data_IF_145936159426
#
_entry.id   IF_145936159426
#
_cell.length_a   1.000
_cell.length_b   1.000
_cell.length_c   1.000
_cell.angle_alpha   90.00
_cell.angle_beta   90.00
_cell.angle_gamma   90.00
#
_symmetry.space_group_name_H-M   'P 1'
#
loop_
_entity.id
_entity.type
_entity.pdbx_description
1 polymer ?
#
# COMPACT_ATOMS: atom_id res chain seq x y z
N UNK A 1 15.89 41.57 19.49
CA UNK A 1 14.54 42.76 19.22
C UNK A 1 15.11 43.08 17.66
N UNK A 2 13.95 42.52 16.52
CA UNK A 2 14.28 43.68 15.35
C UNK A 2 12.84 42.81 15.15
N UNK A 3 11.67 43.30 15.17
CA UNK A 3 10.65 43.21 14.03
C UNK A 3 11.15 43.98 12.73
N UNK A 4 10.67 42.90 11.65
CA UNK A 4 10.52 43.33 10.33
C UNK A 4 8.98 43.09 9.55
N UNK A 5 8.41 44.18 9.16
CA UNK A 5 7.27 44.54 8.71
C UNK A 5 6.71 43.48 7.69
N UNK A 6 5.35 43.75 7.48
CA UNK A 6 4.95 42.98 6.15
C UNK A 6 4.27 44.01 5.15
N UNK A 7 4.91 43.95 4.05
CA UNK A 7 4.37 44.65 3.24
C UNK A 7 3.35 43.87 2.18
N UNK A 8 1.71 44.80 2.75
CA UNK A 8 0.72 44.44 1.80
C UNK A 8 0.85 45.25 0.66
N UNK A 9 0.79 44.37 -0.98
CA UNK A 9 0.74 45.15 -1.79
C UNK A 9 -1.28 44.69 -1.98
N UNK A 10 -2.02 45.64 -2.03
CA UNK A 10 -3.46 45.90 -2.92
C UNK A 10 -3.35 46.03 -4.16
N UNK A 11 -3.35 45.26 -5.03
CA UNK A 11 -3.73 45.61 -6.36
C UNK A 11 -5.10 45.45 -6.81
N UNK A 12 -5.78 46.49 -6.97
CA UNK A 12 -6.57 47.14 -7.93
C UNK A 12 -7.04 46.42 -9.56
N UNK A 13 -7.77 45.33 -9.44
CA UNK A 13 -8.47 45.07 -10.99
C UNK A 13 -9.54 45.96 -11.14
N UNK A 14 -8.99 46.96 -12.35
CA UNK A 14 -10.38 47.22 -12.97
C UNK A 14 -11.06 46.23 -13.79
N UNK A 15 -12.87 46.71 -13.01
CA UNK A 15 -13.89 46.56 -14.18
C UNK A 15 -14.11 46.53 -15.54
N UNK A 16 -13.41 45.77 -16.59
CA UNK A 16 -14.40 45.79 -17.83
C UNK A 16 -15.09 45.49 -18.47
N UNK A 17 -16.56 46.25 -18.68
CA UNK A 17 -18.24 45.24 -18.97
C UNK A 17 -18.00 45.28 -20.42
N UNK A 18 -17.76 44.06 -20.74
CA UNK A 18 -18.12 43.58 -22.56
C UNK A 18 -19.13 43.10 -22.61
N UNK A 19 -20.16 43.58 -22.91
CA UNK A 19 -21.76 43.41 -23.20
C UNK A 19 -20.92 42.10 -24.87
N UNK A 20 -21.54 40.86 -24.47
CA UNK A 20 -21.76 39.90 -25.76
C UNK A 20 -23.27 39.40 -26.40
N UNK A 21 -23.75 39.86 -26.90
CA UNK A 21 -25.68 39.15 -27.30
C UNK A 21 -24.63 38.05 -28.18
N UNK A 22 -25.67 36.68 -28.11
CA UNK A 22 -25.79 36.67 -29.29
C UNK A 22 -25.24 34.61 -29.05
N UNK A 23 -26.24 33.60 -29.59
CA UNK A 23 -26.21 32.44 -30.02
C UNK A 23 -26.89 31.19 -28.93
N UNK A 24 -27.78 31.07 -28.56
CA UNK A 24 -27.98 29.60 -28.19
C UNK A 24 -27.53 28.04 -28.28
N UNK A 25 -26.51 28.18 -28.42
CA UNK A 25 -25.99 26.82 -29.02
C UNK A 25 -26.49 25.69 -27.74
N UNK A 26 -27.42 25.36 -28.50
CA UNK A 26 -27.75 23.79 -27.58
C UNK A 26 -27.09 22.75 -27.07
N UNK A 27 -25.90 22.59 -26.38
CA UNK A 27 -25.12 22.06 -26.08
C UNK A 27 -25.79 20.83 -25.50
N UNK A 28 -26.16 19.46 -26.72
CA UNK A 28 -26.11 18.23 -26.16
C UNK A 28 -25.23 17.87 -25.45
N UNK A 29 -25.54 17.65 -24.47
CA UNK A 29 -24.66 16.94 -22.96
C UNK A 29 -24.59 15.67 -23.46
N UNK A 30 -23.00 14.86 -23.68
CA UNK A 30 -22.92 13.82 -24.07
C UNK A 30 -23.51 12.80 -22.67
N UNK A 31 -24.40 12.32 -22.98
CA UNK A 31 -24.79 10.63 -21.82
C UNK A 31 -23.54 10.08 -22.01
N UNK A 32 -23.30 10.58 -20.69
CA UNK A 32 -22.22 9.36 -19.97
C UNK A 32 -22.81 7.81 -19.86
N UNK A 33 -22.02 7.55 -20.74
CA UNK A 33 -22.78 5.59 -20.79
C UNK A 33 -21.80 5.21 -19.33
N UNK A 34 -22.61 4.80 -18.33
CA UNK A 34 -22.45 3.85 -17.15
C UNK A 34 -21.63 3.19 -17.54
N UNK A 35 -20.04 3.07 -16.94
CA UNK A 35 -19.14 1.78 -17.59
C UNK A 35 -20.27 0.84 -17.00
N UNK A 36 -20.11 -0.38 -17.50
CA UNK A 36 -20.81 -1.83 -17.17
C UNK A 36 -20.14 -2.08 -15.69
N UNK A 37 -20.78 -2.23 -14.55
CA UNK A 37 -20.48 -2.96 -13.39
C UNK A 37 -20.28 -4.22 -13.10
N UNK A 38 -19.26 -4.86 -14.00
CA UNK A 38 -19.40 -6.15 -13.64
C UNK A 38 -18.41 -6.66 -12.65
N UNK A 39 -19.01 -7.67 -11.76
CA UNK A 39 -18.12 -7.63 -10.84
C UNK A 39 -16.77 -7.76 -10.90
N UNK A 40 -15.86 -6.88 -10.08
CA UNK A 40 -14.33 -6.61 -10.16
C UNK A 40 -13.86 -8.03 -10.20
N UNK A 41 -12.93 -8.04 -11.16
CA UNK A 41 -12.07 -8.77 -11.35
C UNK A 41 -10.64 -8.92 -10.15
N UNK A 42 -10.56 -10.25 -9.68
CA UNK A 42 -9.60 -10.21 -8.71
C UNK A 42 -8.46 -9.64 -9.29
N UNK A 43 -7.81 -8.80 -9.02
CA UNK A 43 -6.23 -8.25 -8.61
C UNK A 43 -5.22 -9.14 -7.80
N UNK A 44 -4.27 -9.90 -8.58
CA UNK A 44 -3.67 -10.19 -7.95
C UNK A 44 -2.26 -9.94 -8.21
N UNK A 45 -1.40 -9.51 -7.17
CA UNK A 45 0.16 -9.01 -7.25
C UNK A 45 0.87 -10.46 -7.07
N UNK A 46 1.97 -10.71 -7.40
CA UNK A 46 2.87 -11.89 -7.30
C UNK A 46 4.22 -11.22 -6.79
N UNK A 47 5.30 -11.33 -6.21
CA UNK A 47 6.20 -11.23 -5.78
C UNK A 47 7.40 -12.28 -5.26
N UNK A 48 8.35 -12.37 -5.79
CA UNK A 48 9.80 -13.07 -5.39
C UNK A 48 11.01 -12.28 -5.14
N UNK A 49 11.54 -12.36 -4.00
CA UNK A 49 12.82 -11.89 -3.70
C UNK A 49 13.84 -13.05 -3.27
N UNK A 50 14.73 -12.43 -3.09
CA UNK A 50 16.15 -13.13 -2.12
C UNK A 50 17.19 -11.95 -2.24
N UNK A 51 17.78 -12.19 -1.16
CA UNK A 51 18.79 -11.23 -0.32
C UNK A 51 19.76 -12.19 0.11
N UNK A 52 20.78 -11.53 0.77
CA UNK A 52 21.69 -12.42 1.78
C UNK A 52 21.02 -12.87 3.24
N UNK A 53 20.35 -11.90 3.58
CA UNK A 53 19.60 -12.23 4.87
C UNK A 53 18.20 -12.73 4.77
N UNK A 54 17.24 -13.16 3.79
CA UNK A 54 16.45 -13.81 3.53
C UNK A 54 15.42 -14.06 2.31
N UNK A 55 14.99 -14.99 2.25
CA UNK A 55 14.12 -15.04 1.15
C UNK A 55 12.48 -15.05 0.70
N UNK A 56 11.99 -14.91 -0.06
CA UNK A 56 10.44 -15.61 -0.33
C UNK A 56 9.86 -15.13 -1.38
N UNK A 57 9.04 -15.57 -1.09
CA UNK A 57 7.63 -15.69 -2.60
C UNK A 57 6.17 -15.36 -1.59
N UNK A 58 5.11 -14.50 -2.43
CA UNK A 58 4.19 -13.64 -2.22
C UNK A 58 3.22 -13.46 -3.03
N UNK A 59 1.94 -14.08 -2.79
CA UNK A 59 1.15 -13.46 -4.01
C UNK A 59 -0.41 -13.51 -2.67
N UNK A 60 -0.74 -11.91 -3.25
CA UNK A 60 -1.98 -11.19 -2.90
C UNK A 60 -2.96 -11.61 -3.93
N UNK A 61 -4.30 -11.44 -3.04
CA UNK A 61 -5.35 -11.60 -4.20
C UNK A 61 -6.72 -10.76 -3.38
N UNK A 62 -6.88 -9.65 -4.27
CA UNK A 62 -7.66 -8.97 -3.80
C UNK A 62 -9.38 -9.00 -4.39
N UNK A 63 -10.21 -9.41 -3.76
CA UNK A 63 -11.88 -9.56 -4.05
C UNK A 63 -12.63 -9.07 -3.57
N UNK A 64 -13.41 -8.53 -4.00
CA UNK A 64 -14.53 -7.88 -3.69
C UNK A 64 -14.71 -7.43 -1.45
N UNK A 65 -13.58 -6.43 -1.52
CA UNK A 65 -12.85 -5.94 -0.10
C UNK A 65 -12.27 -6.69 0.96
N UNK A 66 -12.08 -8.03 0.52
CA UNK A 66 -11.13 -8.90 1.01
C UNK A 66 -10.05 -9.51 0.43
N UNK A 67 -8.72 -9.68 1.30
CA UNK A 67 -7.65 -9.94 0.28
C UNK A 67 -6.94 -11.54 1.11
N UNK A 68 -6.12 -12.20 0.20
CA UNK A 68 -5.76 -13.10 0.68
C UNK A 68 -4.73 -13.73 -0.05
N UNK A 69 -3.31 -13.38 1.42
CA UNK A 69 -2.03 -13.56 1.15
C UNK A 69 -1.76 -15.05 1.25
N UNK A 70 -0.86 -15.46 0.47
CA UNK A 70 -0.40 -16.59 0.61
C UNK A 70 1.18 -16.86 -0.24
N UNK A 71 1.99 -17.72 0.51
CA UNK A 71 3.57 -17.81 -0.07
C UNK A 71 4.34 -18.42 0.98
N UNK A 72 5.84 -17.45 1.41
CA UNK A 72 6.51 -17.80 2.35
C UNK A 72 7.40 -16.97 2.59
N UNK A 73 8.02 -16.57 3.81
CA UNK A 73 9.36 -16.37 4.37
C UNK A 73 10.10 -16.79 4.83
N UNK A 74 11.64 -16.97 4.51
CA UNK A 74 12.67 -17.78 5.08
C UNK A 74 13.97 -16.73 5.49
N UNK A 75 13.79 -16.83 7.16
CA UNK A 75 15.63 -16.48 7.35
C UNK A 75 16.55 -16.78 6.94
N UNK A 76 17.48 -15.97 6.39
CA UNK A 76 18.91 -17.11 6.09
C UNK A 76 19.71 -16.40 6.65
N UNK A 77 19.29 -16.29 7.57
CA UNK A 77 21.05 -15.35 8.80
C UNK A 77 20.33 -16.37 9.82
N UNK A 78 21.70 -17.43 10.28
CA UNK A 78 21.26 -18.26 11.36
C UNK A 78 21.45 -17.50 12.94
N UNK A 79 20.46 -17.06 13.81
CA UNK A 79 21.07 -17.13 14.74
C UNK A 79 22.00 -17.40 15.61
N UNK A 80 22.97 -16.59 16.53
CA UNK A 80 24.16 -17.38 17.04
C UNK A 80 23.76 -18.80 17.68
N UNK A 81 25.16 -19.93 17.47
CA UNK A 81 24.89 -21.01 17.98
C UNK A 81 24.33 -21.17 19.51
N UNK A 82 24.34 -20.46 20.04
CA UNK A 82 23.93 -20.39 21.83
C UNK A 82 22.33 -20.18 21.13
N UNK A 83 21.40 -20.27 20.76
CA UNK A 83 19.96 -19.70 20.77
C UNK A 83 20.07 -18.45 20.80
N UNK A 84 20.78 -17.38 20.92
CA UNK A 84 20.44 -16.02 20.61
C UNK A 84 19.89 -15.71 19.40
N UNK A 85 19.22 -14.93 19.31
CA UNK A 85 18.34 -14.33 17.70
C UNK A 85 19.84 -13.12 17.38
N UNK A 86 20.05 -13.28 15.84
CA UNK A 86 21.00 -12.48 15.34
C UNK A 86 20.13 -11.00 15.49
N UNK A 87 19.15 -10.66 15.98
CA UNK A 87 17.97 -9.97 16.50
C UNK A 87 17.54 -8.97 14.80
N UNK A 88 17.81 -9.84 14.39
CA UNK A 88 16.95 -9.48 12.68
C UNK A 88 15.80 -10.70 12.37
N UNK A 89 14.40 -10.24 12.07
CA UNK A 89 13.81 -11.16 11.60
C UNK A 89 13.12 -10.69 10.16
N UNK A 90 12.10 -11.30 9.03
CA UNK A 90 12.06 -11.60 8.06
C UNK A 90 10.75 -11.28 7.31
N UNK A 91 10.09 -10.10 6.70
CA UNK A 91 9.03 -10.22 6.78
C UNK A 91 8.36 -9.64 5.25
N UNK A 92 7.51 -9.63 4.61
CA UNK A 92 6.64 -9.08 3.71
C UNK A 92 6.33 -7.70 4.15
N UNK A 93 6.79 -6.65 3.40
CA UNK A 93 5.94 -5.05 4.17
C UNK A 93 5.20 -5.00 2.81
N UNK A 94 3.91 -4.72 3.51
CA UNK A 94 2.67 -4.61 2.07
C UNK A 94 2.21 -3.41 2.05
N UNK A 95 2.07 -2.93 0.85
CA UNK A 95 1.27 -1.14 0.87
C UNK A 95 -0.36 -1.84 0.02
N UNK A 96 -1.04 -1.54 1.18
CA UNK A 96 -2.55 -1.95 0.54
C UNK A 96 -3.12 -0.84 -0.07
N UNK A 97 -4.06 -0.84 -0.43
CA UNK A 97 -5.26 -0.12 -0.88
C UNK A 97 -6.02 0.20 -0.27
N UNK A 98 -6.89 0.65 0.44
CA UNK A 98 -8.52 0.81 1.08
C UNK A 98 -9.25 2.41 0.53
N UNK A 99 -10.41 2.14 1.26
CA UNK A 99 -11.62 2.94 1.29
C UNK A 99 -10.89 4.99 1.82
N UNK A 100 -10.38 4.28 2.98
CA UNK A 100 -9.57 5.68 3.32
C UNK A 100 -8.45 6.24 3.24
N UNK A 101 -8.10 5.27 1.99
CA UNK A 101 -6.64 5.45 1.49
C UNK A 101 -5.16 4.60 1.64
N UNK A 102 -3.76 5.18 1.54
CA UNK A 102 -3.13 4.06 1.45
C UNK A 102 -2.75 3.49 3.04
N UNK A 103 -2.72 2.61 3.26
CA UNK A 103 -2.41 1.65 4.12
C UNK A 103 -1.04 0.91 4.30
N UNK A 104 -0.40 0.70 5.16
CA UNK A 104 1.19 -0.25 4.97
C UNK A 104 1.37 -1.34 6.18
N UNK A 105 1.73 -2.30 5.90
CA UNK A 105 1.85 -3.40 7.10
C UNK A 105 3.12 -4.45 6.86
N UNK A 106 3.40 -5.01 7.97
CA UNK A 106 3.89 -6.32 7.73
C UNK A 106 3.37 -7.50 7.55
N UNK A 107 3.69 -8.39 6.70
CA UNK A 107 2.98 -9.79 7.25
C UNK A 107 3.46 -10.53 8.26
N UNK A 108 2.75 -11.54 8.68
CA UNK A 108 3.70 -12.05 10.08
C UNK A 108 5.17 -12.58 9.52
N UNK A 109 6.24 -12.52 10.43
CA UNK A 109 7.58 -12.41 10.11
C UNK A 109 8.33 -13.83 10.50
N UNK A 110 9.16 -14.16 10.17
CA UNK A 110 10.09 -15.48 11.07
C UNK A 110 11.42 -14.88 11.37
N UNK A 111 11.62 -15.37 12.78
CA UNK A 111 13.09 -14.48 13.20
C UNK A 111 14.10 -15.93 13.08
N UNK A 112 15.35 -16.04 12.80
CA UNK A 112 16.36 -16.84 13.10
C UNK A 112 16.92 -16.87 14.63
N UNK A 113 16.21 -18.08 15.42
CA UNK A 113 16.91 -18.28 16.50
C UNK A 113 17.79 -19.48 16.95
N UNK A 114 17.97 -20.47 15.76
CA UNK A 114 18.69 -21.28 15.59
C UNK A 114 19.90 -21.58 14.66
N UNK A 115 20.76 -22.07 14.65
CA UNK A 115 21.59 -22.38 13.24
C UNK A 115 20.96 -23.19 12.17
N UNK A 116 19.57 -23.02 12.04
CA UNK A 116 18.48 -23.53 11.13
C UNK A 116 18.25 -22.31 10.03
N UNK A 117 17.96 -21.82 9.27
CA UNK A 117 17.35 -21.17 8.14
C UNK A 117 15.54 -21.08 8.92
N UNK A 118 14.92 -20.52 9.40
CA UNK A 118 13.34 -20.55 10.02
C UNK A 118 12.98 -20.29 8.49
N UNK A 119 11.48 -21.04 8.35
CA UNK A 119 10.51 -20.94 7.29
C UNK A 119 9.88 -20.66 8.09
N UNK A 120 8.65 -19.59 7.55
CA UNK A 120 7.32 -19.44 7.44
C UNK A 120 6.16 -19.43 6.62
N UNK A 121 5.09 -20.40 6.45
CA UNK A 121 4.30 -20.41 5.53
C UNK A 121 3.33 -18.99 5.79
N UNK A 122 2.97 -18.35 4.74
CA UNK A 122 1.88 -17.78 5.07
C UNK A 122 0.63 -18.33 3.84
N UNK A 123 -0.16 -17.80 4.56
CA UNK A 123 -1.49 -18.50 4.36
C UNK A 123 -3.25 -17.46 5.26
N UNK A 124 -3.11 -16.14 5.16
CA UNK A 124 -3.89 -15.56 5.95
C UNK A 124 -5.15 -14.62 5.36
N UNK A 125 -6.10 -13.70 5.71
CA UNK A 125 -7.05 -12.77 6.03
C UNK A 125 -6.18 -11.32 6.24
N UNK A 126 -5.34 -10.75 5.64
CA UNK A 126 -5.12 -9.56 6.94
C UNK A 126 -6.18 -8.77 7.37
N UNK A 127 -7.82 -8.75 6.64
CA UNK A 127 -8.63 -8.26 7.20
C UNK A 127 -9.28 -8.53 8.97
N UNK A 128 -8.56 -9.97 8.62
CA UNK A 128 -9.41 -10.35 10.10
C UNK A 128 -8.11 -10.50 11.11
N UNK A 129 -7.09 -9.43 10.88
CA UNK A 129 -6.12 -9.55 11.93
C UNK A 129 -6.19 -8.34 12.98
N UNK A 130 -6.03 -8.43 14.19
CA UNK A 130 -6.51 -7.16 14.97
C UNK A 130 -5.78 -5.56 14.58
N UNK A 131 -6.26 -4.65 14.32
CA UNK A 131 -5.90 -3.17 14.00
C UNK A 131 -5.84 -3.32 12.59
N UNK A 132 -5.97 -4.07 11.84
CA UNK A 132 -6.53 -4.14 10.12
C UNK A 132 -7.50 -3.29 9.67
N UNK A 133 -7.40 -2.84 8.61
CA UNK A 133 -8.47 -2.53 7.71
C UNK A 133 -9.25 -3.54 7.67
N UNK A 134 -10.80 -3.28 7.81
CA UNK A 134 -12.00 -4.10 7.54
C UNK A 134 -12.09 -4.95 5.82
N UNK A 135 -11.81 -3.18 5.02
CA UNK A 135 -11.94 -3.90 3.79
C UNK A 135 -10.52 -3.14 3.16
N UNK A 136 -9.88 -4.09 2.03
CA UNK A 136 -9.09 -3.75 1.19
C UNK A 136 -9.48 -3.82 -0.19
N UNK A 137 -9.58 -2.72 -0.78
CA UNK A 137 -9.35 -2.31 -2.34
C UNK A 137 -8.56 -2.43 -3.06
N UNK A 138 -7.36 -2.95 -2.69
CA UNK A 138 -6.26 -3.21 -3.68
C UNK A 138 -4.83 -3.23 -3.10
N UNK A 139 -4.07 -3.81 -3.67
CA UNK A 139 -2.70 -3.99 -3.47
C UNK A 139 -1.62 -3.32 -4.02
N UNK A 140 -0.44 -2.59 -4.19
CA UNK A 140 0.00 -1.72 -4.97
C UNK A 140 1.44 -2.53 -5.06
N UNK A 141 2.40 -2.67 -3.66
CA UNK A 141 3.68 -3.42 -3.48
C UNK A 141 3.73 -4.30 -2.36
N UNK A 142 4.61 -5.47 -2.54
CA UNK A 142 4.89 -6.01 -1.33
C UNK A 142 6.46 -6.49 -1.70
N UNK A 143 7.40 -5.63 -0.75
CA UNK A 143 9.12 -6.41 -0.20
C UNK A 143 9.19 -6.63 0.75
N UNK A 144 10.11 -7.67 -0.03
CA UNK A 144 10.86 -8.51 1.34
C UNK A 144 11.74 -7.59 2.61
N UNK A 145 11.66 -7.44 3.63
CA UNK A 145 12.56 -6.89 4.60
C UNK A 145 13.17 -7.22 5.73
N UNK A 146 13.95 -6.67 6.19
CA UNK A 146 14.64 -7.19 7.36
C UNK A 146 14.53 -6.37 8.44
N UNK A 147 13.43 -7.11 9.66
CA UNK A 147 12.68 -6.14 10.68
C UNK A 147 13.60 -6.72 12.10
N UNK A 148 13.56 -5.63 12.84
CA UNK A 148 14.42 -5.76 14.26
C UNK A 148 12.88 -5.63 15.16
N UNK A 149 12.79 -6.38 15.94
CA UNK A 149 11.44 -6.53 17.50
C UNK A 149 12.62 -6.37 18.73
#
# INVERSE_FOLDING_TARGET
>A
MKRKDAIVHRSAVATALAAVVGAMSLITAPTATAAPTGPARPSCLTNSQEEEWGRGEIKICVENGNARVTGYVEDLLPGSGWGEPDGQCVAWYIYWETPSGAWEDYSPGVCGHWAKSPYLKLDYDPTELPEQPTEITGVTKAVLVPVQF
#
